data_IF_705485861279
#
_entry.id   IF_705485861279
#
_cell.length_a   1.000
_cell.length_b   1.000
_cell.length_c   1.000
_cell.angle_alpha   90.00
_cell.angle_beta   90.00
_cell.angle_gamma   90.00
#
_symmetry.space_group_name_H-M   'P 1'
#
loop_
_entity.id
_entity.type
_entity.pdbx_description
1 polymer ?
#
# COMPACT_ATOMS: atom_id res chain seq x y z
N UNK A 1 -4.26 3.08 18.53
CA UNK A 1 -4.55 3.62 17.20
C UNK A 1 -3.59 4.02 16.38
N UNK A 2 -3.58 3.28 15.30
CA UNK A 2 -2.18 2.76 14.25
C UNK A 2 -2.32 4.52 13.10
N UNK A 3 -2.29 5.35 12.90
CA UNK A 3 -2.73 5.95 11.96
C UNK A 3 -1.97 5.62 10.08
N UNK A 4 -2.89 5.45 9.12
CA UNK A 4 -2.50 4.76 8.12
C UNK A 4 -2.92 5.81 6.81
N UNK A 5 -1.57 5.90 6.25
CA UNK A 5 -2.10 6.27 4.70
C UNK A 5 -1.69 5.12 4.18
N UNK A 6 -2.72 5.44 2.93
CA UNK A 6 -3.34 4.16 1.17
C UNK A 6 -2.52 4.68 0.14
N UNK A 7 -1.39 4.15 -0.67
CA UNK A 7 -1.33 4.79 -1.88
C UNK A 7 -1.65 3.72 -2.83
N UNK A 8 -2.15 3.78 -3.97
CA UNK A 8 -2.78 2.68 -4.92
C UNK A 8 -2.13 3.18 -6.32
N UNK A 9 -1.98 2.36 -7.53
CA UNK A 9 -1.77 2.67 -8.58
C UNK A 9 -2.80 3.34 -9.31
N UNK A 10 -2.27 4.03 -10.36
CA UNK A 10 -3.26 4.83 -11.65
C UNK A 10 -4.11 3.56 -12.09
N UNK A 11 -3.29 2.49 -12.95
CA UNK A 11 -3.35 1.44 -13.40
C UNK A 11 -4.62 0.90 -13.66
N UNK A 12 -5.03 0.79 -12.20
CA UNK A 12 -6.28 -0.08 -11.25
C UNK A 12 -7.36 1.30 -10.49
N UNK A 13 -7.74 2.52 -10.90
CA UNK A 13 -7.78 3.54 -10.15
C UNK A 13 -9.29 3.36 -10.55
N UNK A 14 -9.92 3.37 -11.55
CA UNK A 14 -11.21 3.32 -12.33
C UNK A 14 -11.73 1.98 -11.97
N UNK A 15 -10.77 1.02 -12.06
CA UNK A 15 -11.67 -0.60 -12.17
C UNK A 15 -11.75 -1.10 -10.55
N UNK A 16 -11.01 -0.19 -9.70
CA UNK A 16 -10.73 -0.80 -7.83
C UNK A 16 -10.98 0.28 -7.00
N UNK A 17 -12.77 0.33 -6.57
CA UNK A 17 -12.74 1.53 -6.03
C UNK A 17 -12.05 0.91 -4.09
N UNK A 18 -11.26 0.04 -4.06
CA UNK A 18 -10.15 -0.15 -2.65
C UNK A 18 -11.31 -1.21 -1.91
N UNK A 19 -12.18 -1.76 -2.20
CA UNK A 19 -13.47 -2.52 -1.17
C UNK A 19 -12.54 -3.24 -0.21
N UNK A 20 -11.86 -3.80 -0.62
CA UNK A 20 -10.98 -5.19 -0.15
C UNK A 20 -10.04 -4.21 0.28
N UNK A 21 -9.45 -3.70 0.31
CA UNK A 21 -7.90 -3.03 0.98
C UNK A 21 -9.04 -2.08 2.39
N UNK A 22 -9.87 -1.47 2.26
CA UNK A 22 -10.82 -0.59 3.00
C UNK A 22 -11.03 -1.59 4.72
N UNK A 23 -12.08 -3.05 4.11
CA UNK A 23 -12.11 -3.48 4.72
C UNK A 23 -11.33 -4.27 5.38
N UNK A 24 -9.98 -4.89 4.93
CA UNK A 24 -9.15 -5.48 5.65
C UNK A 24 -8.41 -4.55 6.70
N UNK A 25 -8.26 -3.02 6.12
CA UNK A 25 -8.41 -2.26 7.20
C UNK A 25 -8.96 -2.34 8.50
N UNK A 26 -10.33 -1.77 7.85
CA UNK A 26 -10.98 -2.11 9.53
C UNK A 26 -11.75 -3.34 10.34
N UNK A 27 -10.86 -4.36 9.80
CA UNK A 27 -10.71 -5.78 10.19
C UNK A 27 -9.39 -6.18 10.83
N UNK A 28 -8.60 -5.05 10.58
CA UNK A 28 -7.22 -5.64 10.99
C UNK A 28 -6.46 -6.58 10.69
N UNK A 29 -6.68 -6.74 9.38
CA UNK A 29 -6.45 -8.32 8.88
C UNK A 29 -5.94 -7.98 7.63
N UNK A 30 -4.87 -9.39 7.11
CA UNK A 30 -3.93 -9.53 5.87
C UNK A 30 -2.88 -8.12 5.85
N UNK A 31 -2.87 -7.30 5.00
CA UNK A 31 -1.89 -6.49 5.35
C UNK A 31 -1.47 -5.66 6.65
N UNK A 32 -2.69 -5.67 7.06
CA UNK A 32 -2.93 -4.43 9.11
C UNK A 32 -2.94 -5.89 9.70
N UNK A 33 -3.03 -7.00 9.79
CA UNK A 33 -2.26 -8.05 10.83
C UNK A 33 -1.43 -7.41 11.50
N UNK A 34 -2.01 -7.26 13.23
CA UNK A 34 -0.96 -7.16 14.19
C UNK A 34 -0.91 -5.66 14.45
N UNK A 35 -2.01 -4.85 13.42
CA UNK A 35 -1.86 -3.22 13.63
C UNK A 35 -2.97 -2.88 14.84
N UNK A 36 -2.54 -2.35 15.72
CA UNK A 36 -3.73 -1.94 16.67
C UNK A 36 -4.74 -0.81 16.19
N UNK A 37 -5.77 -1.01 16.42
CA UNK A 37 -7.34 0.32 15.67
C UNK A 37 -6.52 0.69 14.77
N UNK A 38 -6.30 0.40 13.54
CA UNK A 38 -5.87 0.89 12.25
C UNK A 38 -6.83 2.18 11.94
N UNK A 39 -6.46 3.06 11.88
CA UNK A 39 -7.47 4.63 11.19
C UNK A 39 -7.03 5.15 9.95
N UNK A 40 -7.64 5.41 8.83
CA UNK A 40 -7.18 5.64 7.81
C UNK A 40 -7.51 7.27 7.37
N UNK A 41 -6.21 8.15 7.63
CA UNK A 41 -5.75 8.74 6.90
C UNK A 41 -6.16 9.44 6.05
N UNK A 42 -5.68 8.69 4.79
CA UNK A 42 -5.79 9.64 3.26
C UNK A 42 -5.35 8.39 2.60
N UNK A 43 -5.72 8.81 0.82
CA UNK A 43 -5.91 7.91 0.04
C UNK A 43 -5.21 8.62 -1.22
N UNK A 44 -4.01 8.63 -1.51
CA UNK A 44 -3.73 8.78 -2.96
C UNK A 44 -3.65 8.18 -3.97
N UNK A 45 -3.42 8.15 -5.16
CA UNK A 45 -3.42 7.37 -6.47
C UNK A 45 -1.89 8.06 -6.79
N UNK A 46 -0.59 6.93 -7.06
CA UNK A 46 0.61 6.86 -7.61
C UNK A 46 0.29 7.17 -9.05
N UNK A 47 1.11 7.84 -9.87
CA UNK A 47 1.25 8.40 -11.15
C UNK A 47 2.31 7.44 -11.50
N UNK A 48 2.55 6.92 -12.98
CA UNK A 48 3.74 6.64 -13.44
C UNK A 48 4.39 8.12 -13.88
N UNK A 49 5.54 7.48 -14.05
CA UNK A 49 6.83 6.46 -13.66
C UNK A 49 7.22 6.94 -11.98
N UNK A 50 6.11 7.40 -11.05
CA UNK A 50 6.03 7.34 -9.63
C UNK A 50 6.78 8.60 -8.88
N UNK A 51 7.05 9.79 -9.97
CA UNK A 51 8.19 10.67 -9.48
C UNK A 51 7.18 11.43 -8.02
N UNK A 52 5.92 11.37 -8.15
CA UNK A 52 4.90 12.02 -7.45
C UNK A 52 5.27 11.29 -5.89
N UNK A 53 5.54 10.23 -5.43
CA UNK A 53 5.07 8.98 -4.29
C UNK A 53 6.23 9.78 -3.24
N UNK A 54 7.34 10.43 -3.33
CA UNK A 54 7.90 11.15 -1.90
C UNK A 54 6.63 12.34 -1.59
N UNK A 55 6.45 12.79 -2.22
CA UNK A 55 5.52 14.11 -2.33
C UNK A 55 4.01 13.66 -1.62
N UNK A 56 3.59 12.53 -2.17
CA UNK A 56 2.33 11.83 -1.63
C UNK A 56 2.90 11.51 -0.12
N UNK A 57 3.81 10.85 -0.18
CA UNK A 57 3.81 10.51 1.68
C UNK A 57 4.26 11.46 2.38
N UNK A 58 5.03 12.90 1.67
CA UNK A 58 5.07 13.62 2.80
C UNK A 58 3.41 14.36 3.38
N UNK A 59 2.90 14.68 2.66
CA UNK A 59 1.29 15.33 2.19
C UNK A 59 0.87 13.85 3.71
N UNK A 60 0.51 12.70 3.16
CA UNK A 60 0.07 11.69 4.65
C UNK A 60 0.71 12.10 5.71
N UNK A 61 2.10 11.99 5.62
CA UNK A 61 2.98 12.02 6.39
C UNK A 61 2.68 13.49 7.59
N UNK A 62 2.60 14.28 6.87
CA UNK A 62 1.80 16.01 7.51
C UNK A 62 0.77 16.00 7.45
N UNK A 63 -0.24 14.67 7.50
CA UNK A 63 -1.51 14.63 7.62
C UNK A 63 -1.28 13.46 9.45
N UNK A 64 -0.61 13.04 9.35
CA UNK A 64 -0.70 12.12 10.82
C UNK A 64 -0.40 10.64 10.50
N UNK A 65 0.00 10.59 9.07
CA UNK A 65 0.19 8.99 8.91
C UNK A 65 1.37 8.45 9.46
N UNK A 66 1.60 7.42 9.95
CA UNK A 66 2.45 6.64 10.82
C UNK A 66 3.63 6.04 10.07
N UNK A 67 2.24 5.19 9.19
CA UNK A 67 2.79 4.36 7.92
C UNK A 67 1.33 4.24 6.84
N UNK A 68 2.58 4.18 6.03
CA UNK A 68 1.80 4.28 4.52
C UNK A 68 2.14 2.68 3.79
N UNK A 69 0.86 2.33 3.74
CA UNK A 69 0.66 0.69 2.88
C UNK A 69 0.61 1.46 1.75
N UNK A 70 0.76 0.17 0.54
CA UNK A 70 1.03 0.42 -0.71
C UNK A 70 -0.03 -0.97 -1.10
N UNK A 71 -1.03 -0.53 -2.03
CA UNK A 71 -1.82 -1.63 -2.62
C UNK A 71 -1.29 -3.34 -3.29
N UNK A 72 -1.74 -4.01 -2.46
CA UNK A 72 -0.98 -5.24 -3.27
C UNK A 72 -1.31 -5.43 -4.97
N UNK A 73 -2.38 -5.33 -5.53
CA UNK A 73 -2.26 -4.85 -7.01
C UNK A 73 -0.97 -5.02 -7.35
N UNK A 74 -0.22 -3.70 -6.94
CA UNK A 74 1.02 -3.40 -7.13
C UNK A 74 1.83 -4.38 -8.14
N UNK A 75 2.69 -5.56 -6.83
CA UNK A 75 3.14 -6.20 -6.55
C UNK A 75 2.58 -7.68 -6.98
N UNK A 76 1.46 -8.15 -6.86
CA UNK A 76 0.79 -9.22 -7.12
C UNK A 76 -0.57 -9.15 -8.33
N UNK A 77 -1.24 -10.59 -8.88
CA UNK A 77 -2.09 -10.49 -9.52
C UNK A 77 -3.47 -11.42 -9.04
N UNK A 78 -4.15 -11.26 -9.82
CA UNK A 78 -5.18 -12.05 -9.61
C UNK A 78 -5.11 -13.43 -10.83
N UNK A 79 -5.15 -14.51 -10.44
CA UNK A 79 -5.23 -16.04 -11.15
C UNK A 79 -6.45 -16.78 -10.98
N UNK A 80 -6.34 -17.66 -11.67
CA UNK A 80 -7.50 -19.00 -11.05
C UNK A 80 -6.98 -19.89 -9.41
N UNK A 81 -7.66 -19.69 -8.60
CA UNK A 81 -7.52 -20.27 -7.23
C UNK A 81 -6.91 -19.08 -6.38
N UNK A 82 -6.34 -18.07 -6.72
CA UNK A 82 -6.32 -17.02 -5.97
C UNK A 82 -5.36 -15.74 -6.66
N UNK A 83 -4.78 -14.88 -5.39
CA UNK A 83 -3.53 -14.08 -5.59
C UNK A 83 -2.27 -14.68 -5.91
N UNK A 84 -1.41 -14.37 -6.63
CA UNK A 84 0.52 -15.09 -7.01
C UNK A 84 1.03 -13.59 -6.75
N UNK A 85 2.31 -13.79 -5.89
CA UNK A 85 2.95 -12.65 -6.28
C UNK A 85 3.73 -12.59 -7.89
N UNK A 86 4.01 -11.42 -7.86
CA UNK A 86 4.65 -10.57 -9.38
C UNK A 86 3.39 -10.43 -9.89
N UNK A 87 4.02 -9.67 -11.47
CA UNK A 87 3.12 -9.58 -12.88
C UNK A 87 2.09 -8.54 -12.15
N UNK A 88 2.03 -7.83 -11.22
CA UNK A 88 1.55 -6.69 -10.71
C UNK A 88 1.80 -5.31 -11.62
N UNK A 89 1.07 -4.43 -11.36
CA UNK A 89 0.89 -3.15 -12.09
C UNK A 89 2.21 -2.38 -12.02
N UNK A 90 2.91 -2.46 -11.25
CA UNK A 90 4.16 -2.01 -11.18
C UNK A 90 5.33 -2.94 -10.93
N UNK A 91 5.87 -2.63 -11.92
CA UNK A 91 7.34 -3.33 -12.55
C UNK A 91 8.69 -2.87 -11.32
N UNK A 92 8.73 -1.90 -10.46
CA UNK A 92 9.77 -1.16 -9.81
C UNK A 92 9.18 -0.37 -8.45
N UNK A 93 8.18 -1.55 -7.86
CA UNK A 93 6.86 -0.81 -6.66
C UNK A 93 8.21 -1.03 -5.41
N UNK A 94 9.15 -1.59 -5.11
CA UNK A 94 10.12 -2.10 -4.76
C UNK A 94 11.08 -0.23 -4.34
N UNK A 95 11.64 -0.38 -5.17
CA UNK A 95 12.31 1.28 -5.77
C UNK A 95 11.77 2.16 -4.47
N UNK A 96 9.96 2.05 -5.67
CA UNK A 96 9.39 3.60 -5.12
C UNK A 96 8.97 3.11 -3.51
N UNK A 97 8.90 2.52 -2.78
CA UNK A 97 8.69 2.34 -1.37
C UNK A 97 10.05 2.51 -0.36
N UNK A 98 11.50 2.38 -1.15
CA UNK A 98 12.63 2.40 -0.91
C UNK A 98 12.85 3.96 -0.47
N UNK A 99 12.31 4.55 -1.77
CA UNK A 99 12.83 5.79 -1.95
C UNK A 99 12.04 6.71 -1.16
N UNK A 100 10.32 6.19 -1.27
CA UNK A 100 9.86 7.11 -0.48
C UNK A 100 10.17 6.95 1.12
N UNK A 101 10.53 6.03 2.04
CA UNK A 101 10.69 5.49 3.25
C UNK A 101 11.77 6.34 3.40
N UNK A 102 12.89 6.29 2.77
CA UNK A 102 14.08 7.54 2.52
C UNK A 102 13.97 8.43 2.84
N UNK A 103 13.27 8.84 1.84
CA UNK A 103 13.35 10.58 1.29
C UNK A 103 11.98 11.50 2.40
N UNK A 104 10.74 10.17 2.47
CA UNK A 104 9.70 10.96 3.51
C UNK A 104 10.41 11.05 4.69
N UNK A 105 11.28 9.30 4.98
CA UNK A 105 11.05 9.71 6.58
C UNK A 105 9.93 8.43 7.33
N UNK A 106 9.40 8.05 6.64
CA UNK A 106 7.86 7.24 6.88
C UNK A 106 7.81 5.91 6.59
N UNK A 107 7.66 4.94 7.44
CA UNK A 107 7.65 3.37 7.37
C UNK A 107 6.46 3.36 6.20
N UNK A 108 7.29 2.51 4.98
CA UNK A 108 6.08 2.18 4.22
C UNK A 108 5.76 0.62 4.22
N UNK A 109 4.85 0.20 3.86
CA UNK A 109 4.35 -1.71 3.87
C UNK A 109 3.94 -2.05 2.55
N UNK A 110 4.39 -2.97 1.91
CA UNK A 110 3.64 -3.62 0.73
C UNK A 110 3.53 -4.74 0.99
N UNK A 111 2.01 -3.93 1.21
CA UNK A 111 0.32 -4.70 0.90
C UNK A 111 -0.71 -4.18 2.15
N UNK A 112 -2.05 -4.60 1.25
CA UNK A 112 -3.17 -4.09 2.01
C UNK A 112 -3.96 -5.56 1.81
N UNK A 113 -4.92 -5.45 1.09
CA UNK A 113 -5.43 -7.07 0.50
C UNK A 113 -5.08 -7.89 -0.13
N UNK A 114 -5.77 -9.29 -0.38
CA UNK A 114 -5.69 -10.18 -1.09
C UNK A 114 -4.15 -10.42 -1.50
N UNK A 115 -3.69 -10.55 0.07
CA UNK A 115 -2.39 -11.45 0.23
C UNK A 115 -2.00 -12.37 -0.77
N UNK A 116 -0.76 -12.74 -1.37
CA UNK A 116 -0.70 -13.85 -2.00
C UNK A 116 -0.44 -14.95 -0.71
N UNK A 117 -0.97 -16.51 -0.87
CA UNK A 117 -0.44 -16.66 0.15
C UNK A 117 1.00 -16.99 0.29
N UNK A 118 1.35 -17.12 1.99
CA UNK A 118 2.08 -17.43 2.91
C UNK A 118 2.79 -15.74 2.51
N UNK A 119 2.45 -15.01 2.09
CA UNK A 119 3.24 -13.71 1.90
C UNK A 119 2.67 -13.02 3.40
N UNK A 120 4.07 -12.60 3.27
CA UNK A 120 4.50 -11.47 4.61
C UNK A 120 5.00 -10.23 4.28
N UNK A 121 4.03 -9.13 4.83
CA UNK A 121 4.21 -7.89 4.37
C UNK A 121 5.80 -7.49 4.67
N UNK A 122 6.41 -7.31 3.53
CA UNK A 122 7.70 -6.57 3.29
C UNK A 122 7.43 -4.84 3.86
N UNK A 123 8.06 -4.66 5.30
CA UNK A 123 8.51 -3.04 4.97
C UNK A 123 9.79 -2.15 5.01
N UNK A 124 9.70 -1.25 4.80
CA UNK A 124 10.47 -0.55 4.66
C UNK A 124 10.68 1.10 5.27
N UNK A 125 11.70 0.45 6.27
CA UNK A 125 11.87 1.80 7.29
C UNK A 125 13.07 2.34 7.67
#
# INVERSE_FOLDING_TARGET
MTKIGLIRCEKNETGCPLTGCLTSLKTASQGFAGTEDPELMGVFTCRCPGDNVVALARILKAKGAEVVHWCTCAFARREEGGWVRGGGLCDHVDALLERMSREAGIRCVKGTAHLPAGYVPETFG
#
